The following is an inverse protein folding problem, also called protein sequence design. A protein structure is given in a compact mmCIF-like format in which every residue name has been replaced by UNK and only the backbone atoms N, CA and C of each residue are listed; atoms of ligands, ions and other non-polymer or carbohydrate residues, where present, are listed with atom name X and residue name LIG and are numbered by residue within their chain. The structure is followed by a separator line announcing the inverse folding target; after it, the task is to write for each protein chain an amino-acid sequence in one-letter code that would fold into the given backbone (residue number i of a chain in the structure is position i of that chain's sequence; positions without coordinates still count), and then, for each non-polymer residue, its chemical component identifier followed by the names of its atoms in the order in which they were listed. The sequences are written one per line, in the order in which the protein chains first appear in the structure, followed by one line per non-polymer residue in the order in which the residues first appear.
data_IF_542398375388
#
_entry.id   IF_542398375388
#
_cell.length_a   1.000
_cell.length_b   1.000
_cell.length_c   1.000
_cell.angle_alpha   90.00
_cell.angle_beta   90.00
_cell.angle_gamma   90.00
#
_symmetry.space_group_name_H-M   'P 1'
#
loop_
_entity.id
_entity.type
_entity.pdbx_description
1 polymer ?
#
# COMPACT_ATOMS: atom_id res chain seq x y z
N UNK A 1 -41.15 -46.06 38.58
CA UNK A 1 -40.89 -44.86 38.18
C UNK A 1 -40.98 -45.13 36.81
N UNK A 2 -41.72 -44.94 36.11
CA UNK A 2 -41.95 -45.12 34.31
C UNK A 2 -41.82 -43.44 33.67
N UNK A 3 -40.93 -43.68 33.29
CA UNK A 3 -40.67 -42.29 32.29
C UNK A 3 -41.52 -41.84 31.40
N UNK A 4 -42.60 -41.66 31.04
CA UNK A 4 -43.27 -41.59 29.56
C UNK A 4 -42.36 -40.22 28.62
N UNK A 5 -41.41 -40.52 27.81
CA UNK A 5 -40.98 -39.88 26.66
C UNK A 5 -42.21 -39.37 25.89
N UNK A 6 -42.26 -38.08 25.75
CA UNK A 6 -43.55 -37.16 24.89
C UNK A 6 -42.06 -37.14 23.57
N UNK A 7 -42.62 -37.51 22.99
CA UNK A 7 -41.88 -37.67 21.12
C UNK A 7 -41.14 -36.21 20.75
N UNK A 8 -42.11 -35.04 20.94
CA UNK A 8 -41.96 -33.82 20.65
C UNK A 8 -40.87 -33.11 21.72
N UNK A 9 -40.91 -33.54 23.09
CA UNK A 9 -39.51 -33.02 24.10
C UNK A 9 -38.43 -33.76 23.60
N UNK A 10 -38.54 -34.78 23.41
CA UNK A 10 -37.42 -35.59 23.24
C UNK A 10 -36.70 -35.24 21.87
N UNK A 11 -37.18 -35.04 21.08
CA UNK A 11 -37.07 -34.41 19.52
C UNK A 11 -36.26 -32.85 19.81
N UNK A 12 -37.16 -31.98 20.21
CA UNK A 12 -36.46 -30.83 20.48
C UNK A 12 -35.32 -30.65 21.34
N UNK A 13 -35.23 -31.54 22.53
CA UNK A 13 -33.83 -31.50 23.56
C UNK A 13 -32.95 -32.19 22.33
N UNK A 14 -32.85 -33.42 21.65
CA UNK A 14 -31.78 -33.67 20.63
C UNK A 14 -31.82 -33.11 19.73
N UNK A 15 -32.26 -32.00 19.21
CA UNK A 15 -31.91 -30.61 17.92
C UNK A 15 -31.17 -29.79 19.22
N UNK A 16 -31.77 -29.31 20.02
CA UNK A 16 -31.08 -28.47 21.04
C UNK A 16 -29.17 -28.81 21.32
N UNK A 17 -29.31 -29.92 21.55
CA UNK A 17 -27.98 -30.87 22.12
C UNK A 17 -27.59 -30.57 21.07
N UNK A 18 -27.92 -31.13 19.93
CA UNK A 18 -27.22 -30.83 18.41
C UNK A 18 -26.75 -29.63 18.10
N UNK A 19 -27.50 -28.13 18.12
CA UNK A 19 -27.24 -26.95 18.55
C UNK A 19 -26.00 -26.49 19.29
N UNK A 20 -25.82 -27.03 20.24
CA UNK A 20 -24.91 -26.70 21.28
C UNK A 20 -23.73 -27.29 21.16
N UNK A 21 -23.64 -28.67 20.90
CA UNK A 21 -22.49 -29.28 20.33
C UNK A 21 -22.22 -29.05 19.25
N UNK A 22 -22.91 -28.27 18.34
CA UNK A 22 -22.14 -27.72 16.72
C UNK A 22 -21.68 -25.99 17.42
N UNK A 23 -22.00 -25.58 18.05
CA UNK A 23 -21.76 -24.17 18.84
C UNK A 23 -19.93 -24.99 19.46
N UNK A 24 -20.21 -25.60 20.08
CA UNK A 24 -19.07 -26.17 20.80
C UNK A 24 -17.81 -26.66 20.17
N UNK A 25 -18.13 -27.63 19.05
CA UNK A 25 -16.95 -27.70 17.41
C UNK A 25 -16.42 -26.53 17.20
N UNK A 26 -17.53 -25.17 17.10
CA UNK A 26 -16.86 -24.31 16.45
C UNK A 26 -16.31 -23.28 17.29
N UNK A 27 -16.79 -23.35 18.37
CA UNK A 27 -15.90 -22.31 19.77
C UNK A 27 -14.91 -23.07 19.84
N UNK A 28 -14.50 -24.51 20.33
CA UNK A 28 -13.86 -25.13 20.77
C UNK A 28 -13.04 -26.25 20.57
N UNK A 29 -13.23 -26.90 19.37
CA UNK A 29 -12.48 -27.67 18.42
C UNK A 29 -11.96 -27.34 17.25
N UNK A 30 -12.53 -26.94 16.44
CA UNK A 30 -11.86 -25.98 15.41
C UNK A 30 -11.15 -24.92 16.23
N UNK A 31 -10.07 -25.61 16.26
CA UNK A 31 -8.27 -24.49 16.79
C UNK A 31 -9.16 -23.14 15.77
N UNK A 32 -8.39 -22.33 16.13
CA UNK A 32 -8.83 -20.67 16.06
C UNK A 32 -8.11 -20.53 14.25
N UNK A 33 -7.58 -21.54 13.16
CA UNK A 33 -7.17 -21.35 12.42
C UNK A 33 -8.32 -21.75 11.42
N UNK A 34 -9.18 -20.67 11.32
CA UNK A 34 -9.64 -20.53 9.47
C UNK A 34 -8.91 -21.20 8.33
N UNK A 35 -9.17 -22.59 7.90
CA UNK A 35 -8.40 -23.07 6.68
C UNK A 35 -7.42 -22.56 6.00
N UNK A 36 -6.10 -22.94 6.21
CA UNK A 36 -4.81 -22.03 5.34
C UNK A 36 -5.60 -22.13 3.78
N UNK A 37 -5.89 -21.09 3.05
CA UNK A 37 -6.49 -20.91 1.98
C UNK A 37 -5.09 -20.57 0.97
N UNK A 38 -5.03 -21.51 0.26
CA UNK A 38 -3.68 -21.22 -1.37
C UNK A 38 -3.94 -20.11 -1.80
N UNK A 39 -3.80 -19.42 -2.51
CA UNK A 39 -3.42 -18.09 -2.93
C UNK A 39 -2.49 -18.28 -4.40
N UNK A 40 -3.03 -18.12 -5.68
CA UNK A 40 -2.41 -17.14 -6.64
C UNK A 40 -1.47 -16.28 -6.06
N UNK A 41 0.03 -15.92 -6.37
CA UNK A 41 0.79 -15.17 -6.30
C UNK A 41 0.25 -13.78 -7.40
N UNK A 42 -0.15 -14.33 -9.03
CA UNK A 42 -1.03 -13.60 -9.55
C UNK A 42 -2.01 -12.61 -9.15
N UNK A 43 -2.94 -13.52 -8.42
CA UNK A 43 -4.68 -13.00 -8.15
C UNK A 43 -3.51 -12.02 -7.24
N UNK A 44 -2.49 -12.12 -6.03
CA UNK A 44 -2.58 -11.39 -4.60
C UNK A 44 -1.59 -10.33 -5.50
N UNK A 45 -0.57 -10.14 -6.45
CA UNK A 45 -0.57 -8.70 -7.35
C UNK A 45 -1.46 -8.04 -8.25
N UNK A 46 -2.34 -8.97 -8.55
CA UNK A 46 -3.58 -7.98 -9.69
C UNK A 46 -4.05 -7.21 -8.43
N UNK A 47 -4.74 -7.89 -7.30
CA UNK A 47 -5.07 -6.90 -6.41
C UNK A 47 -4.26 -5.83 -5.96
N UNK A 48 -3.11 -5.66 -5.57
CA UNK A 48 -1.77 -5.26 -5.53
C UNK A 48 -2.22 -4.02 -6.43
N UNK A 49 -1.84 -4.17 -7.42
CA UNK A 49 -1.22 -3.25 -8.58
C UNK A 49 -3.17 -2.74 -8.86
N UNK A 50 -3.55 -3.10 -8.97
CA UNK A 50 -5.39 -1.92 -8.97
C UNK A 50 -5.51 -1.16 -7.85
N UNK A 51 -5.02 -1.34 -6.43
CA UNK A 51 -5.53 -1.25 -5.34
C UNK A 51 -4.28 0.07 -5.27
N UNK A 52 -3.08 -0.19 -5.88
CA UNK A 52 -1.66 1.37 -6.27
C UNK A 52 -2.16 2.19 -7.07
N UNK A 53 -2.92 1.66 -8.20
CA UNK A 53 -3.87 2.15 -9.98
C UNK A 53 -5.03 3.33 -8.82
N UNK A 54 -5.77 2.64 -8.28
CA UNK A 54 -7.21 2.99 -7.71
C UNK A 54 -6.63 4.37 -6.60
N UNK A 55 -5.08 4.11 -5.86
CA UNK A 55 -4.79 5.16 -4.87
C UNK A 55 -3.92 6.31 -5.53
N UNK A 56 -2.93 6.21 -6.62
CA UNK A 56 -2.92 6.79 -7.67
C UNK A 56 -3.53 7.74 -8.31
N UNK A 57 -4.66 7.38 -8.83
CA UNK A 57 -5.42 7.84 -10.06
C UNK A 57 -6.35 9.09 -8.70
N UNK A 58 -6.58 8.30 -7.20
CA UNK A 58 -7.00 9.45 -6.47
C UNK A 58 -6.18 11.39 -5.99
N UNK A 59 -5.17 9.89 -6.03
CA UNK A 59 -3.72 11.47 -5.50
C UNK A 59 -3.65 12.33 -6.46
N UNK A 60 -3.35 11.99 -8.38
CA UNK A 60 -3.59 12.83 -9.24
C UNK A 60 -4.71 13.51 -9.29
N UNK A 61 -5.92 13.31 -9.18
CA UNK A 61 -7.23 13.68 -8.82
C UNK A 61 -7.43 15.48 -8.17
N UNK A 62 -7.20 14.65 -7.09
CA UNK A 62 -6.92 15.35 -5.56
C UNK A 62 -5.93 16.40 -6.20
N UNK A 63 -5.03 16.37 -6.73
CA UNK A 63 -3.72 17.64 -7.32
C UNK A 63 -4.31 18.41 -8.09
N UNK A 64 -5.33 17.67 -9.09
CA UNK A 64 -5.33 18.92 -10.73
C UNK A 64 -6.58 19.66 -9.75
N UNK A 65 -7.44 19.11 -8.90
CA UNK A 65 -8.13 19.89 -8.07
C UNK A 65 -7.85 21.12 -7.34
N UNK A 66 -6.60 20.90 -6.90
CA UNK A 66 -6.06 22.14 -6.26
C UNK A 66 -6.25 22.12 -4.29
N UNK A 67 -7.50 21.14 -4.42
CA UNK A 67 -7.43 20.71 -2.97
C UNK A 67 -6.88 20.01 -2.09
N UNK A 68 -5.64 20.36 -2.01
CA UNK A 68 -4.82 19.88 -0.70
C UNK A 68 -5.02 20.36 0.30
N UNK A 69 -6.05 20.01 0.98
CA UNK A 69 -6.78 20.72 2.95
C UNK A 69 -4.80 19.88 3.25
N UNK A 70 -4.49 20.56 3.78
CA UNK A 70 -2.96 20.04 4.43
C UNK A 70 -2.81 20.26 5.82
N UNK A 71 -3.18 19.24 6.43
CA UNK A 71 -3.51 18.82 8.02
C UNK A 71 -1.92 18.68 8.80
N UNK A 72 -1.38 18.96 10.22
CA UNK A 72 -0.21 18.24 10.89
C UNK A 72 -0.82 17.21 11.34
N UNK A 73 -0.02 16.26 10.83
CA UNK A 73 -0.76 14.89 11.88
C UNK A 73 0.43 14.82 13.47
N UNK A 74 1.73 15.42 12.91
CA UNK A 74 2.65 15.68 14.85
C UNK A 74 3.59 16.87 14.47
N UNK A 75 4.98 16.07 14.59
CA UNK A 75 6.53 16.68 14.28
C UNK A 75 7.02 15.31 14.35
N UNK A 76 8.27 15.48 13.52
CA UNK A 76 8.97 14.06 13.18
C UNK A 76 10.09 14.28 14.47
N UNK A 77 11.10 13.35 14.73
CA UNK A 77 12.17 13.31 15.35
C UNK A 77 12.99 14.44 15.03
N UNK A 78 12.95 15.09 14.20
CA UNK A 78 13.85 16.34 13.95
C UNK A 78 13.03 17.64 14.38
N UNK A 79 11.61 17.36 14.80
CA UNK A 79 10.66 18.61 14.82
C UNK A 79 10.02 19.32 14.22
N UNK A 80 10.00 18.66 13.01
CA UNK A 80 9.60 19.83 11.56
C UNK A 80 8.00 18.80 11.50
N UNK A 81 7.04 19.51 11.17
CA UNK A 81 5.50 19.61 10.84
C UNK A 81 5.65 17.68 10.27
N UNK A 82 5.15 17.13 10.43
CA UNK A 82 4.61 15.77 9.93
C UNK A 82 3.44 16.24 8.89
N UNK A 83 3.13 15.99 7.65
CA UNK A 83 1.83 16.85 7.14
C UNK A 83 0.88 15.33 7.06
N UNK A 84 -0.17 15.95 6.64
CA UNK A 84 -1.13 14.54 6.51
C UNK A 84 -2.57 15.43 5.65
N UNK A 85 -2.00 14.95 4.53
CA UNK A 85 -2.85 15.60 3.21
C UNK A 85 -4.95 14.84 3.32
N UNK A 86 -5.42 15.44 2.30
CA UNK A 86 -6.32 14.57 2.20
C UNK A 86 -5.95 13.81 1.23
N UNK A 87 -5.12 13.66 0.07
CA UNK A 87 -4.94 12.93 -0.63
C UNK A 87 -4.21 11.69 0.18
N UNK A 88 -3.24 11.61 1.04
CA UNK A 88 -2.74 10.70 1.84
C UNK A 88 -4.25 10.06 2.64
N UNK A 89 -5.24 10.39 3.32
CA UNK A 89 -6.62 9.77 3.56
C UNK A 89 -7.38 8.94 2.63
N UNK A 90 -7.63 9.50 1.82
CA UNK A 90 -8.57 9.23 0.21
C UNK A 90 -7.57 7.75 -0.21
N UNK A 91 -6.45 8.32 -0.56
CA UNK A 91 -5.53 7.39 -1.51
C UNK A 91 -5.62 5.77 -0.20
N UNK A 92 -5.59 5.70 1.04
CA UNK A 92 -5.34 5.48 1.88
C UNK A 92 -6.44 4.53 1.69
N UNK A 93 -7.92 5.09 2.05
CA UNK A 93 -8.98 4.48 2.17
C UNK A 93 -9.17 3.60 0.39
N UNK A 94 -9.20 3.90 -0.40
CA UNK A 94 -9.23 3.11 -1.47
C UNK A 94 -8.21 2.07 -2.00
N UNK A 95 -7.12 2.22 -1.32
CA UNK A 95 -6.24 1.06 -1.24
C UNK A 95 -6.63 -0.17 -0.60
N UNK A 96 -7.47 0.28 0.96
CA UNK A 96 -7.81 -0.55 1.89
C UNK A 96 -9.00 -0.84 1.20
N UNK A 97 -9.45 -0.39 0.36
CA UNK A 97 -11.15 -1.21 0.50
C UNK A 97 -10.96 -2.37 -1.01
N UNK A 98 -9.69 -1.53 -1.81
CA UNK A 98 -9.18 -3.01 -2.82
C UNK A 98 -8.56 -4.12 -1.75
N UNK A 99 -7.64 -3.98 -1.19
CA UNK A 99 -7.02 -5.19 -0.77
C UNK A 99 -7.59 -5.50 0.49
N UNK A 100 -8.57 -5.21 1.25
CA UNK A 100 -9.82 -5.76 1.83
C UNK A 100 -10.66 -6.90 1.78
N UNK A 101 -10.60 -6.67 0.31
CA UNK A 101 -11.65 -7.59 -0.49
C UNK A 101 -10.92 -8.86 -0.59
N UNK A 102 -9.28 -9.54 -0.12
CA UNK A 102 -9.13 -10.23 0.59
C UNK A 102 -9.10 -10.97 1.36
N UNK A 103 -9.91 -11.82 1.82
CA UNK A 103 -10.47 -11.84 3.81
C UNK A 103 -9.14 -12.83 3.52
N UNK A 104 -8.61 -12.16 5.15
CA UNK A 104 -7.18 -12.60 5.49
C UNK A 104 -6.04 -11.87 5.40
N UNK A 105 -6.10 -11.20 4.38
CA UNK A 105 -4.39 -11.08 3.99
C UNK A 105 -4.40 -10.06 5.02
N UNK A 106 -2.53 -10.11 5.42
CA UNK A 106 -2.22 -9.49 6.58
C UNK A 106 -2.15 -8.00 5.85
N UNK A 107 -2.45 -6.78 5.95
CA UNK A 107 -1.61 -5.39 5.55
C UNK A 107 -1.47 -4.58 6.72
N UNK A 108 -0.63 -4.37 6.46
CA UNK A 108 -0.02 -3.09 7.59
C UNK A 108 0.16 -1.60 6.73
N UNK A 109 -0.13 -0.66 7.29
CA UNK A 109 -0.63 0.53 6.56
C UNK A 109 0.10 1.78 7.58
N UNK A 110 0.57 2.60 7.12
CA UNK A 110 0.77 3.64 7.29
C UNK A 110 -0.33 4.38 8.39
N UNK A 111 -1.07 4.67 7.98
CA UNK A 111 -2.12 5.39 7.70
C UNK A 111 -3.15 4.91 9.05
N UNK A 112 -2.99 4.89 10.27
CA UNK A 112 -3.94 4.43 11.08
C UNK A 112 -5.46 5.02 11.53
N UNK A 113 -5.72 5.88 11.20
CA UNK A 113 -6.58 6.66 11.17
C UNK A 113 -6.91 6.99 10.19
N UNK A 114 -8.69 6.27 9.57
CA UNK A 114 -9.23 6.77 8.67
C UNK A 114 -10.47 6.56 8.50
N UNK A 115 -10.65 8.21 8.81
CA UNK A 115 -12.09 8.84 9.33
C UNK A 115 -12.67 9.38 7.54
N UNK A 116 -12.21 8.57 6.67
CA UNK A 116 -13.37 8.58 5.88
C UNK A 116 -14.25 8.13 5.20
N UNK A 117 -15.48 8.68 4.87
CA UNK A 117 -16.85 7.89 4.50
C UNK A 117 -16.70 7.75 3.31
N UNK A 118 -17.23 6.28 2.62
CA UNK A 118 -17.27 5.97 1.10
C UNK A 118 -17.36 7.37 0.20
N UNK A 119 -18.58 8.18 0.91
CA UNK A 119 -19.53 9.40 0.49
C UNK A 119 -18.45 10.17 -0.23
N UNK A 120 -17.31 10.50 0.57
CA UNK A 120 -15.55 11.25 0.49
C UNK A 120 -14.49 10.72 -0.42
N UNK A 121 -14.98 9.22 -0.77
CA UNK A 121 -13.55 8.79 -1.90
C UNK A 121 -14.74 8.43 -3.21
N UNK A 122 -15.96 8.52 -2.67
CA UNK A 122 -16.70 7.81 -4.04
C UNK A 122 -16.03 8.94 -5.36
N UNK A 123 -16.02 10.61 -5.10
CA UNK A 123 -15.86 11.45 -6.28
C UNK A 123 -14.43 11.02 -6.82
N UNK A 124 -13.11 10.37 -6.40
CA UNK A 124 -12.54 10.34 -6.14
C UNK A 124 -11.35 8.58 -6.61
N UNK A 125 -12.77 7.76 -6.60
CA UNK A 125 -12.67 6.16 -7.18
C UNK A 125 -12.72 6.19 -8.61
N UNK A 126 -11.92 5.54 -9.13
CA UNK A 126 -11.94 5.24 -10.53
C UNK A 126 -12.31 3.71 -10.99
N UNK A 127 -12.80 3.87 -12.51
CA UNK A 127 -13.76 2.98 -12.52
C UNK A 127 -12.66 1.58 -12.64
N UNK A 128 -13.45 0.84 -12.14
CA UNK A 128 -12.49 -0.73 -11.45
C UNK A 128 -11.74 -1.28 -13.12
N UNK A 129 -13.14 -1.33 -13.71
CA UNK A 129 -13.10 -2.22 -14.63
C UNK A 129 -11.73 -1.20 -15.75
N UNK A 130 -12.16 -0.47 -16.24
CA UNK A 130 -11.29 0.17 -17.19
C UNK A 130 -9.93 -0.04 -16.83
N UNK A 131 -9.38 -0.03 -15.22
CA UNK A 131 -8.49 0.03 -14.93
C UNK A 131 -8.48 -1.04 -14.96
N UNK A 132 -8.74 -2.47 -14.98
CA UNK A 132 -8.53 -3.80 -14.66
C UNK A 132 -8.01 -4.18 -16.21
N UNK A 133 -8.62 -3.41 -17.39
CA UNK A 133 -8.02 -3.67 -18.79
C UNK A 133 -7.02 -3.37 -19.08
N UNK A 134 -6.88 -2.19 -18.27
CA UNK A 134 -5.31 -1.61 -18.90
C UNK A 134 -4.00 -2.02 -18.34
N UNK A 135 -4.43 -2.60 -16.94
CA UNK A 135 -3.29 -3.90 -16.54
C UNK A 135 -3.05 -5.29 -16.30
N UNK A 136 -4.13 -5.44 -17.20
CA UNK A 136 -4.58 -7.10 -17.89
C UNK A 136 -3.61 -7.47 -18.14
N UNK A 137 -2.62 -6.99 -19.52
CA UNK A 137 -1.67 -7.39 -19.98
C UNK A 137 -0.13 -7.28 -19.74
N UNK A 138 -0.54 -7.09 -18.59
CA UNK A 138 0.69 -6.94 -18.02
C UNK A 138 0.93 -7.86 -16.79
N UNK A 139 -0.52 -8.11 -16.26
CA UNK A 139 -0.86 -8.95 -14.89
C UNK A 139 -0.32 -10.73 -15.74
N UNK A 140 -0.97 -10.85 -17.02
CA UNK A 140 -0.67 -12.00 -17.55
C UNK A 140 0.89 -12.43 -17.74
N UNK A 141 1.65 -11.57 -17.78
CA UNK A 141 3.14 -12.09 -17.62
C UNK A 141 3.92 -12.09 -16.00
N UNK A 142 2.96 -11.93 -15.02
CA UNK A 142 3.20 -12.13 -13.70
C UNK A 142 3.23 -13.84 -13.80
N UNK A 143 4.55 -14.58 -13.38
CA UNK A 143 4.19 -16.15 -13.15
C UNK A 143 3.42 -16.23 -12.15
N UNK A 144 2.14 -17.89 -12.65
CA UNK A 144 1.74 -18.32 -11.52
C UNK A 144 2.36 -18.88 -10.59
N UNK A 145 2.56 -18.82 -9.23
CA UNK A 145 2.93 -18.87 -8.23
C UNK A 145 1.62 -19.51 -6.74
N UNK A 146 1.58 -20.46 -6.28
CA UNK A 146 0.60 -20.99 -5.13
C UNK A 146 1.38 -20.60 -3.64
N UNK A 147 1.08 -19.83 -3.01
CA UNK A 147 1.43 -19.32 -2.25
C UNK A 147 0.15 -19.42 -0.87
N UNK A 148 0.36 -19.47 0.34
CA UNK A 148 -0.39 -19.55 1.49
C UNK A 148 -0.92 -18.23 1.77
N UNK A 149 -1.91 -18.04 2.17
CA UNK A 149 -2.33 -16.41 2.40
C UNK A 149 -1.51 -15.94 3.92
N UNK A 150 -1.15 -16.57 4.70
CA UNK A 150 -0.80 -16.90 6.09
C UNK A 150 0.54 -15.80 5.84
N UNK A 151 1.28 -16.49 4.82
CA UNK A 151 2.29 -16.21 4.67
C UNK A 151 2.95 -14.69 3.41
N UNK A 152 1.73 -14.37 3.52
CA UNK A 152 1.65 -12.89 2.34
C UNK A 152 1.53 -11.67 3.37
N UNK A 153 2.10 -10.73 3.83
CA UNK A 153 2.12 -9.68 4.13
C UNK A 153 2.06 -8.23 3.48
N UNK A 154 1.00 -7.21 3.51
CA UNK A 154 1.43 -6.62 2.52
C UNK A 154 1.70 -4.86 3.00
N UNK A 155 2.62 -4.07 2.73
CA UNK A 155 2.54 -2.92 2.93
C UNK A 155 2.72 -2.10 2.76
N UNK A 156 1.84 -0.95 3.31
CA UNK A 156 0.95 0.17 2.26
C UNK A 156 1.86 1.53 3.03
N UNK A 157 2.63 1.99 1.77
CA UNK A 157 2.55 3.47 2.11
C UNK A 157 1.70 4.07 1.33
N UNK A 158 0.42 4.47 1.52
CA UNK A 158 -0.86 5.06 0.26
C UNK A 158 0.12 6.69 -0.33
N UNK A 159 1.17 7.09 0.15
CA UNK A 159 1.55 8.38 -0.47
C UNK A 159 3.09 8.72 0.48
N UNK A 160 4.03 8.00 -0.27
CA UNK A 160 4.99 8.73 0.03
C UNK A 160 6.04 9.98 -0.26
N UNK A 161 6.10 10.89 0.59
CA UNK A 161 7.04 12.05 0.55
C UNK A 161 5.40 13.24 0.00
N UNK A 162 4.74 13.50 1.17
CA UNK A 162 3.85 14.48 1.20
C UNK A 162 4.15 15.50 1.00
N UNK A 163 5.66 16.59 1.63
CA UNK A 163 6.16 17.59 1.34
C UNK A 163 6.90 17.61 -0.16
N UNK A 164 7.03 16.56 -1.19
CA UNK A 164 7.47 16.80 -2.37
C UNK A 164 7.51 16.91 -3.46
N UNK A 165 5.95 16.52 -4.07
CA UNK A 165 5.30 15.84 -5.39
C UNK A 165 5.62 16.78 -6.33
N UNK A 166 6.44 15.78 -6.68
CA UNK A 166 7.17 16.86 -8.11
C UNK A 166 7.02 15.70 -9.29
N UNK A 167 7.25 14.39 -8.77
CA UNK A 167 7.60 12.76 -10.09
C UNK A 167 6.62 12.42 -9.21
N UNK A 168 5.99 11.00 -10.71
CA UNK A 168 5.41 9.83 -10.32
C UNK A 168 6.15 8.94 -11.12
N UNK A 169 6.02 7.75 -10.61
CA UNK A 169 5.71 6.30 -11.48
C UNK A 169 4.65 5.61 -11.90
N UNK A 170 5.18 5.44 -13.41
CA UNK A 170 3.59 4.91 -14.19
C UNK A 170 4.10 3.65 -14.88
N UNK A 171 3.61 2.81 -14.67
CA UNK A 171 3.61 1.32 -15.61
C UNK A 171 3.56 1.73 -17.09
N UNK A 172 4.62 1.17 -17.79
CA UNK A 172 4.75 0.80 -18.97
C UNK A 172 5.28 2.58 -19.66
N UNK A 173 5.26 3.66 -18.62
CA UNK A 173 5.58 4.99 -18.79
C UNK A 173 7.08 5.03 -18.08
N UNK A 174 7.46 4.54 -17.19
CA UNK A 174 8.67 5.00 -16.64
C UNK A 174 8.28 5.99 -15.52
N UNK A 175 9.00 7.13 -14.95
CA UNK A 175 9.35 8.11 -14.07
C UNK A 175 8.67 9.13 -14.92
N UNK A 176 7.93 10.10 -14.57
CA UNK A 176 7.07 11.38 -15.28
C UNK A 176 7.13 12.41 -14.30
N UNK A 177 7.05 13.44 -14.32
CA UNK A 177 7.02 14.87 -14.06
C UNK A 177 5.44 14.84 -13.21
N UNK A 178 5.07 15.65 -12.22
CA UNK A 178 3.39 16.25 -11.89
C UNK A 178 3.01 16.56 -13.01
N UNK A 179 4.02 17.66 -14.00
CA UNK A 179 3.61 18.00 -15.59
C UNK A 179 2.95 16.94 -16.23
N UNK A 180 2.90 15.98 -16.11
CA UNK A 180 2.50 14.66 -17.17
C UNK A 180 4.02 14.33 -17.98
N UNK A 181 4.89 14.92 -17.84
CA UNK A 181 6.56 14.65 -18.82
C UNK A 181 7.01 13.48 -18.59
N UNK A 182 7.26 12.66 -19.36
CA UNK A 182 7.91 11.34 -19.16
C UNK A 182 9.55 12.15 -19.21
N UNK A 183 10.08 10.90 -17.92
CA UNK A 183 11.65 11.31 -17.83
C UNK A 183 12.25 9.84 -18.55
N UNK A 184 13.67 10.13 -19.37
CA UNK A 184 14.21 8.73 -19.55
C UNK A 184 15.40 8.26 -19.03
N UNK A 185 15.66 7.35 -19.11
CA UNK A 185 17.15 6.82 -18.18
C UNK A 185 17.76 7.42 -18.75
N UNK A 186 19.02 8.13 -17.73
CA UNK A 186 20.00 8.73 -17.82
C UNK A 186 21.33 7.58 -17.71
N UNK A 187 22.65 7.66 -18.85
CA UNK A 187 23.48 6.60 -18.86
C UNK A 187 24.24 6.57 -17.83
N UNK A 188 24.40 5.66 -16.79
CA UNK A 188 25.03 5.63 -15.31
C UNK A 188 26.26 6.12 -15.03
N UNK A 189 26.89 5.96 -16.38
CA UNK A 189 28.42 6.68 -16.61
C UNK A 189 27.95 8.34 -16.21
N UNK A 190 27.30 9.16 -16.54
CA UNK A 190 26.67 10.59 -16.39
C UNK A 190 26.38 10.84 -14.91
N UNK A 191 25.95 10.38 -14.11
CA UNK A 191 25.15 9.99 -12.84
C UNK A 191 26.01 9.34 -11.50
N UNK A 192 27.24 8.30 -12.41
CA UNK A 192 28.02 7.81 -11.13
C UNK A 192 28.21 8.40 -9.88
N UNK A 193 28.26 9.80 -10.43
CA UNK A 193 28.87 10.98 -8.96
C UNK A 193 27.73 11.94 -8.43
N UNK A 194 26.68 11.23 -8.53
CA UNK A 194 25.69 11.84 -7.83
C UNK A 194 24.72 11.01 -6.79
N UNK A 195 24.62 11.39 -5.69
CA UNK A 195 24.30 10.91 -4.21
C UNK A 195 22.93 11.47 -4.12
N UNK A 196 21.70 10.47 -3.82
CA UNK A 196 20.94 11.63 -3.20
C UNK A 196 20.74 11.12 -2.15
N UNK A 197 20.28 12.04 -0.76
CA UNK A 197 20.23 11.31 0.75
C UNK A 197 19.17 12.02 0.91
N UNK A 198 18.67 11.28 2.39
CA UNK A 198 17.59 11.64 2.57
C UNK A 198 17.16 13.50 3.08
N UNK A 199 16.35 13.71 3.22
CA UNK A 199 16.31 15.19 3.49
C UNK A 199 15.46 15.56 4.67
N UNK A 200 13.78 14.49 4.89
CA UNK A 200 13.16 14.79 6.00
C UNK A 200 13.33 14.07 7.17
N UNK A 201 14.56 13.12 6.97
CA UNK A 201 15.02 12.22 8.64
C UNK A 201 16.90 12.37 8.01
N UNK A 202 17.44 13.63 8.13
CA UNK A 202 18.43 13.67 7.05
C UNK A 202 19.70 13.60 8.68
N UNK A 203 19.27 14.02 9.83
CA UNK A 203 20.22 14.03 10.66
C UNK A 203 21.62 14.54 9.91
N UNK A 204 22.63 13.38 10.06
CA UNK A 204 24.31 13.82 9.74
C UNK A 204 24.25 13.41 8.54
N UNK A 205 23.71 12.50 7.65
CA UNK A 205 23.71 11.69 6.67
C UNK A 205 24.37 13.06 5.45
N UNK A 206 23.62 14.00 4.96
CA UNK A 206 24.27 14.43 3.98
C UNK A 206 26.33 14.72 4.25
N UNK A 207 26.15 15.32 5.60
CA UNK A 207 27.35 15.92 6.09
C UNK A 207 28.04 14.61 6.09
N UNK A 208 28.25 13.62 6.46
CA UNK A 208 28.76 12.17 6.29
C UNK A 208 28.94 11.42 4.85
N UNK A 209 27.86 12.04 4.65
CA UNK A 209 28.47 11.55 2.84
C UNK A 209 29.17 12.20 1.78
N UNK A 210 28.95 13.85 2.44
CA UNK A 210 30.45 14.27 1.85
C UNK A 210 31.38 14.38 2.00
N UNK A 211 31.68 14.03 3.58
CA UNK A 211 32.89 13.69 4.15
C UNK A 211 33.33 12.26 3.55
N UNK A 212 32.42 11.52 3.46
CA UNK A 212 33.28 10.24 2.77
C UNK A 212 33.40 9.94 1.30
N UNK A 213 32.85 10.88 0.50
CA UNK A 213 33.08 10.25 -0.89
C UNK A 213 33.97 11.96 -1.31
N UNK A 214 33.38 12.83 -0.46
CA UNK A 214 34.50 13.95 -1.26
C UNK A 214 33.97 15.00 -2.13
N UNK A 215 34.95 15.79 -2.86
CA UNK A 215 33.91 17.14 -3.22
C UNK A 215 34.19 16.54 -4.56
N UNK A 216 34.80 15.02 -5.54
CA UNK A 216 33.95 14.50 -6.75
C UNK A 216 32.95 14.41 -6.77
N UNK A 217 31.84 14.19 -5.37
CA UNK A 217 30.18 13.74 -5.86
C UNK A 217 29.72 14.84 -5.51
N UNK A 218 28.43 15.03 -6.20
CA UNK A 218 27.30 15.62 -6.26
C UNK A 218 26.28 14.98 -4.90
N UNK A 219 26.22 15.89 -3.78
CA UNK A 219 24.94 15.48 -2.79
C UNK A 219 23.86 16.44 -2.68
N UNK A 220 22.93 15.64 -3.30
CA UNK A 220 21.17 16.13 -3.40
C UNK A 220 20.51 15.59 -2.03
N UNK A 221 20.09 16.24 -1.16
CA UNK A 221 18.93 15.74 -0.68
C UNK A 221 17.82 16.27 -1.51
N UNK A 222 17.12 14.93 -0.77
CA UNK A 222 15.38 14.55 -1.27
C UNK A 222 14.81 13.97 -0.26
N UNK A 223 13.52 14.27 -0.09
CA UNK A 223 12.40 13.79 0.60
C UNK A 223 11.81 12.31 -0.25
N UNK A 224 11.55 11.53 0.20
CA UNK A 224 10.88 10.47 -0.06
C UNK A 224 11.55 9.27 -0.62
N UNK A 225 10.82 8.50 0.23
CA UNK A 225 12.06 6.65 -0.19
C UNK A 225 11.93 6.41 -1.39
N UNK A 226 10.37 6.16 -2.14
CA UNK A 226 10.18 5.48 -3.19
C UNK A 226 10.80 6.41 -4.39
N UNK A 227 10.68 8.04 -4.31
CA UNK A 227 11.16 9.18 -5.60
C UNK A 227 12.91 8.89 -5.61
N UNK A 228 13.75 8.92 -4.09
CA UNK A 228 14.72 8.54 -4.10
C UNK A 228 15.00 6.72 -5.06
N UNK A 229 14.13 6.17 -4.74
CA UNK A 229 14.20 5.00 -5.17
C UNK A 229 14.37 4.65 -7.23
N UNK A 230 13.53 5.88 -7.53
CA UNK A 230 12.85 6.20 -8.59
C UNK A 230 13.49 6.77 -9.32
N UNK A 231 14.74 7.80 -8.61
CA UNK A 231 16.16 8.56 -9.14
C UNK A 231 17.15 7.43 -9.79
N UNK A 232 17.20 6.05 -9.30
CA UNK A 232 18.02 5.01 -9.43
C UNK A 232 17.39 4.24 -10.48
N UNK A 233 16.42 3.87 -10.46
CA UNK A 233 15.75 3.05 -11.99
C UNK A 233 15.58 3.97 -12.57
N UNK A 234 15.65 5.12 -12.73
CA UNK A 234 15.75 6.53 -14.11
C UNK A 234 17.56 6.72 -14.32
N UNK A 235 18.27 6.31 -13.50
CA UNK A 235 19.68 6.59 -13.74
C UNK A 235 19.93 7.80 -13.63
N UNK A 236 19.40 8.75 -12.71
CA UNK A 236 19.41 10.39 -12.46
C UNK A 236 19.90 10.02 -11.02
N UNK A 237 20.62 9.66 -10.33
CA UNK A 237 21.35 9.16 -9.12
C UNK A 237 21.83 8.06 -9.36
N UNK A 238 23.47 8.31 -9.31
CA UNK A 238 24.63 6.73 -8.72
C UNK A 238 24.05 6.32 -7.56
N UNK A 239 23.86 6.85 -6.50
CA UNK A 239 23.54 5.86 -5.26
C UNK A 239 22.58 7.08 -4.32
N UNK A 240 21.63 6.23 -3.42
CA UNK A 240 20.89 6.72 -2.73
C UNK A 240 21.26 6.69 -1.05
N UNK A 241 21.50 6.92 -0.17
CA UNK A 241 21.37 6.54 1.20
C UNK A 241 20.29 7.73 2.32
N UNK A 242 19.53 6.22 2.85
CA UNK A 242 18.36 6.31 3.75
C UNK A 242 18.88 7.28 5.02
#
# INVERSE_FOLDING_TARGET
MQVRLHARNTFAFIVGAGFLYLAYLIFFKSGDGFPEIDVDLNSVVSYAVLAVEMGGYAVRKIHEENKLNIAQKGLTDEGKAELLTKADLISNYLILDVLQRFPRLKIVTEEKDSSISEKEATPYRADSYSVWLSIRDILSQIPSYRLTLSDVQIYVDPLDATQEYTVFGVKGWGVMTSSGKKLYPHPLAETARKIVVSRSHAGAVEKLARKSFGEGYDVEPAGGSGYKTLRLVNGTAGKVII
#
